data_IF_258056061247
#
_entry.id   IF_258056061247
#
_cell.length_a   1.000
_cell.length_b   1.000
_cell.length_c   1.000
_cell.angle_alpha   90.00
_cell.angle_beta   90.00
_cell.angle_gamma   90.00
#
_symmetry.space_group_name_H-M   'P 1'
#
loop_
_entity.id
_entity.type
_entity.pdbx_description
1 polymer ?
#
# COMPACT_ATOMS: atom_id res chain seq x y z
N UNK A 1 15.76 -8.05 -17.56
CA UNK A 1 15.14 -8.81 -16.39
C UNK A 1 14.34 -9.93 -16.44
N UNK A 2 13.12 -9.98 -17.58
CA UNK A 2 12.23 -10.88 -18.51
C UNK A 2 13.62 -12.39 -18.52
N UNK A 3 14.51 -12.43 -19.13
CA UNK A 3 15.34 -12.84 -19.56
C UNK A 3 15.79 -14.31 -18.32
N UNK A 4 16.21 -13.28 -17.37
CA UNK A 4 16.82 -14.15 -16.12
C UNK A 4 15.80 -15.03 -15.49
N UNK A 5 14.63 -14.55 -15.07
CA UNK A 5 13.71 -15.32 -15.03
C UNK A 5 12.94 -16.55 -15.64
N UNK A 6 13.03 -16.49 -16.98
CA UNK A 6 13.23 -17.62 -17.55
C UNK A 6 14.10 -18.86 -17.61
N UNK A 7 15.49 -17.96 -16.71
CA UNK A 7 16.68 -19.12 -17.24
C UNK A 7 16.39 -19.78 -15.47
N UNK A 8 15.99 -18.71 -14.56
CA UNK A 8 15.69 -19.96 -13.77
C UNK A 8 14.90 -20.72 -13.11
N UNK A 9 13.78 -20.41 -14.07
CA UNK A 9 12.19 -21.10 -14.62
C UNK A 9 12.88 -22.17 -14.87
N UNK A 10 13.78 -21.93 -16.38
CA UNK A 10 14.50 -23.16 -17.34
C UNK A 10 15.14 -24.48 -16.11
N UNK A 11 15.91 -23.68 -15.47
CA UNK A 11 16.84 -24.12 -14.62
C UNK A 11 16.31 -25.35 -12.80
N UNK A 12 15.12 -24.83 -12.88
CA UNK A 12 14.42 -25.33 -12.03
C UNK A 12 13.40 -26.07 -12.32
N UNK A 13 13.15 -25.87 -13.96
CA UNK A 13 12.08 -27.12 -14.41
C UNK A 13 13.30 -28.69 -14.75
N UNK A 14 14.28 -28.22 -15.23
CA UNK A 14 15.43 -29.24 -15.47
C UNK A 14 15.98 -30.10 -14.23
N UNK A 15 15.97 -29.23 -13.27
CA UNK A 15 16.01 -29.99 -11.84
C UNK A 15 15.49 -30.49 -11.14
N UNK A 16 14.00 -30.06 -11.52
CA UNK A 16 12.66 -30.99 -11.01
C UNK A 16 12.18 -32.31 -12.19
N UNK A 17 12.58 -32.61 -13.53
CA UNK A 17 12.68 -33.19 -13.95
C UNK A 17 13.92 -34.24 -13.41
N UNK A 18 15.07 -33.54 -13.27
CA UNK A 18 15.81 -34.75 -12.57
C UNK A 18 15.62 -35.30 -11.31
N UNK A 19 15.12 -34.52 -10.69
CA UNK A 19 14.61 -35.13 -9.18
C UNK A 19 13.65 -36.19 -9.58
N UNK A 20 12.72 -36.00 -9.73
CA UNK A 20 11.20 -36.70 -10.51
C UNK A 20 11.86 -38.20 -11.44
N UNK A 21 12.95 -37.93 -12.12
CA UNK A 21 13.85 -39.33 -12.74
C UNK A 21 14.53 -39.68 -12.09
N UNK A 22 15.42 -39.41 -10.84
CA UNK A 22 15.92 -40.26 -10.29
C UNK A 22 15.40 -40.54 -9.20
N UNK A 23 14.03 -40.65 -8.60
CA UNK A 23 13.16 -40.56 -7.87
C UNK A 23 12.43 -41.98 -8.02
N UNK A 24 12.37 -41.91 -9.24
CA UNK A 24 11.48 -43.10 -10.48
C UNK A 24 12.35 -43.93 -10.45
N UNK A 25 13.63 -43.86 -10.89
CA UNK A 25 15.08 -44.59 -11.19
C UNK A 25 14.71 -45.43 -9.63
N UNK A 26 15.53 -44.90 -8.55
CA UNK A 26 15.55 -45.52 -7.24
C UNK A 26 14.51 -46.54 -6.50
N UNK A 27 13.25 -46.23 -7.13
CA UNK A 27 12.11 -46.97 -6.46
C UNK A 27 11.70 -48.27 -7.64
N UNK A 28 12.02 -47.76 -8.96
CA UNK A 28 12.74 -49.33 -9.42
C UNK A 28 13.48 -50.16 -9.01
N UNK A 29 14.64 -49.45 -8.57
CA UNK A 29 15.77 -50.36 -8.41
C UNK A 29 15.31 -51.19 -6.80
N UNK A 30 14.41 -50.21 -5.94
CA UNK A 30 14.20 -51.21 -5.09
C UNK A 30 13.10 -52.02 -4.88
N UNK A 31 12.56 -52.17 -6.47
CA UNK A 31 11.36 -52.77 -6.49
C UNK A 31 9.93 -52.23 -5.77
N UNK A 32 9.91 -50.93 -5.22
CA UNK A 32 8.98 -50.03 -4.39
C UNK A 32 7.83 -49.03 -5.56
N UNK A 33 6.95 -48.98 -4.89
CA UNK A 33 5.93 -48.38 -6.43
C UNK A 33 6.41 -47.15 -7.13
N UNK A 34 6.93 -47.32 -8.16
CA UNK A 34 7.48 -45.96 -8.88
C UNK A 34 6.24 -44.58 -8.99
N UNK A 35 4.78 -44.63 -9.21
CA UNK A 35 4.10 -44.07 -8.98
C UNK A 35 3.84 -43.10 -7.82
N UNK A 36 3.61 -43.98 -6.84
CA UNK A 36 3.58 -42.94 -5.35
C UNK A 36 5.29 -42.05 -5.57
N UNK A 37 6.62 -42.72 -5.35
CA UNK A 37 7.86 -42.32 -5.46
C UNK A 37 7.75 -40.53 -6.44
N UNK A 38 7.36 -41.18 -7.66
CA UNK A 38 7.49 -39.70 -9.15
C UNK A 38 6.38 -38.95 -8.06
N UNK A 39 5.00 -39.07 -7.84
CA UNK A 39 3.94 -38.22 -7.36
C UNK A 39 4.48 -37.46 -6.10
N UNK A 40 5.15 -38.41 -5.31
CA UNK A 40 5.89 -37.66 -3.96
C UNK A 40 6.79 -36.47 -4.22
N UNK A 41 8.03 -37.22 -5.24
CA UNK A 41 8.95 -36.13 -5.93
C UNK A 41 8.53 -34.51 -6.40
N UNK A 42 7.19 -35.19 -7.18
CA UNK A 42 6.58 -33.54 -8.21
C UNK A 42 6.24 -33.01 -7.13
N UNK A 43 5.19 -33.43 -5.86
CA UNK A 43 4.81 -32.68 -4.79
C UNK A 43 5.67 -32.14 -4.13
N UNK A 44 6.66 -32.55 -3.64
CA UNK A 44 7.83 -31.54 -3.07
C UNK A 44 8.26 -30.67 -3.74
N UNK A 45 8.29 -30.41 -4.87
CA UNK A 45 9.15 -29.85 -5.90
C UNK A 45 8.58 -28.40 -6.30
N UNK A 46 6.83 -28.88 -6.33
CA UNK A 46 5.69 -27.92 -6.19
C UNK A 46 5.58 -27.47 -5.09
N UNK A 47 5.51 -27.66 -3.95
CA UNK A 47 5.31 -27.06 -2.78
C UNK A 47 6.66 -26.34 -2.45
N UNK A 48 7.91 -26.39 -2.97
CA UNK A 48 9.12 -25.41 -2.48
C UNK A 48 8.83 -23.79 -3.30
N UNK A 49 8.01 -24.20 -4.37
CA UNK A 49 7.86 -22.62 -5.09
C UNK A 49 6.50 -22.47 -4.77
N UNK A 50 5.80 -22.90 -3.99
CA UNK A 50 4.28 -22.65 -3.28
C UNK A 50 3.91 -22.79 -2.10
N UNK A 51 4.96 -22.74 -1.19
CA UNK A 51 4.85 -23.23 0.00
C UNK A 51 3.90 -22.33 1.16
N UNK A 52 4.58 -20.60 0.46
CA UNK A 52 3.47 -19.82 1.14
C UNK A 52 2.32 -19.28 0.51
N UNK A 53 1.98 -20.15 -0.41
CA UNK A 53 0.89 -19.81 -0.91
C UNK A 53 -0.33 -20.02 0.17
N UNK A 54 -0.81 -20.71 1.10
CA UNK A 54 -1.44 -21.24 1.84
C UNK A 54 -1.51 -19.95 2.92
N UNK A 55 -0.23 -20.01 3.66
CA UNK A 55 -0.17 -19.06 4.91
C UNK A 55 -0.57 -17.46 4.32
N UNK A 56 0.26 -16.99 3.32
CA UNK A 56 0.01 -15.82 3.31
C UNK A 56 -1.60 -15.56 2.86
N UNK A 57 -2.65 -16.50 1.83
CA UNK A 57 -3.77 -16.09 1.56
C UNK A 57 -4.70 -16.07 2.64
N UNK A 58 -4.45 -17.08 4.02
CA UNK A 58 -5.25 -17.29 5.46
C UNK A 58 -5.38 -15.85 5.82
N UNK A 59 -3.74 -15.27 6.11
CA UNK A 59 -3.62 -14.33 6.61
C UNK A 59 -3.68 -12.66 5.95
N UNK A 60 -3.91 -13.08 4.85
CA UNK A 60 -4.74 -11.70 3.98
C UNK A 60 -5.97 -11.53 4.90
N UNK A 61 -6.82 -12.87 4.55
CA UNK A 61 -8.15 -13.06 4.46
C UNK A 61 -8.51 -12.55 6.38
N UNK A 62 -7.84 -13.23 7.01
CA UNK A 62 -8.10 -13.23 8.18
C UNK A 62 -8.00 -11.51 8.32
N UNK A 63 -6.51 -10.81 8.36
CA UNK A 63 -6.35 -9.29 8.48
C UNK A 63 -7.71 -8.43 7.53
N UNK A 64 -8.01 -8.81 6.49
CA UNK A 64 -8.96 -8.60 5.90
C UNK A 64 -10.27 -8.12 6.44
N UNK A 65 -10.27 -9.55 6.99
CA UNK A 65 -12.15 -9.69 7.93
C UNK A 65 -12.15 -9.16 9.07
N UNK A 66 -10.54 -8.60 9.97
CA UNK A 66 -10.43 -8.20 11.27
C UNK A 66 -10.50 -6.84 11.36
N UNK A 67 -9.52 -6.31 10.18
CA UNK A 67 -8.73 -4.95 10.97
C UNK A 67 -9.11 -4.41 9.22
N UNK A 68 -9.93 -4.45 8.28
CA UNK A 68 -9.71 -3.99 7.11
C UNK A 68 -10.87 -3.10 6.88
N UNK A 69 -11.27 -2.15 6.48
CA UNK A 69 -12.74 -0.86 6.87
C UNK A 69 -12.21 0.24 6.28
N UNK A 70 -13.29 1.04 6.55
CA UNK A 70 -13.53 3.09 6.78
C UNK A 70 -14.29 2.74 7.79
N UNK A 71 -13.79 3.97 8.67
CA UNK A 71 -14.39 4.28 10.04
C UNK A 71 -14.35 5.89 9.56
N UNK A 72 -15.56 6.53 9.89
CA UNK A 72 -15.54 8.43 10.28
C UNK A 72 -16.22 8.14 11.85
N UNK A 73 -15.12 8.82 12.32
CA UNK A 73 -14.80 8.79 13.98
C UNK A 73 -15.77 10.04 14.37
N UNK A 74 -15.47 10.80 13.48
CA UNK A 74 -16.57 12.62 13.47
C UNK A 74 -16.34 13.12 12.24
N UNK A 75 -17.87 13.24 12.37
CA UNK A 75 -18.65 14.06 10.93
C UNK A 75 -17.99 15.20 10.65
N UNK A 76 -18.12 15.70 9.50
CA UNK A 76 -18.13 17.46 8.96
C UNK A 76 -18.63 18.16 9.43
N UNK A 77 -20.07 17.88 9.32
CA UNK A 77 -21.28 18.74 10.20
C UNK A 77 -20.90 18.73 11.85
N UNK A 78 -20.80 17.25 12.27
CA UNK A 78 -20.36 17.52 13.77
C UNK A 78 -19.02 18.08 14.14
N UNK A 79 -17.69 18.35 13.39
CA UNK A 79 -16.52 19.05 13.76
C UNK A 79 -16.90 20.62 13.42
N UNK A 80 -17.81 21.07 12.43
CA UNK A 80 -17.97 22.46 11.94
C UNK A 80 -19.27 22.90 13.52
N UNK A 81 -19.89 22.31 13.57
CA UNK A 81 -20.42 22.97 15.53
C UNK A 81 -19.65 22.89 16.31
N UNK A 82 -18.20 22.28 16.41
CA UNK A 82 -17.24 22.38 17.69
C UNK A 82 -16.54 23.36 17.21
N UNK A 83 -16.07 23.85 15.89
CA UNK A 83 -15.07 24.46 15.52
C UNK A 83 -15.92 25.63 14.72
N UNK A 84 -17.46 26.57 15.36
CA UNK A 84 -18.06 27.29 14.02
C UNK A 84 -17.18 28.36 13.24
N UNK A 85 -17.24 28.78 12.36
CA UNK A 85 -16.91 29.76 11.69
C UNK A 85 -15.30 29.87 11.03
N UNK A 86 -14.47 28.68 11.13
CA UNK A 86 -13.80 28.30 11.24
C UNK A 86 -13.28 27.23 9.87
N UNK A 87 -13.93 26.99 9.14
CA UNK A 87 -14.04 26.22 8.10
C UNK A 87 -14.08 26.98 7.07
N UNK A 88 -15.12 28.32 6.78
CA UNK A 88 -14.59 29.62 6.01
C UNK A 88 -13.56 30.07 5.75
N UNK A 89 -12.51 29.63 6.71
CA UNK A 89 -11.27 30.64 7.08
C UNK A 89 -10.10 29.79 5.95
N UNK A 90 -10.46 28.83 5.82
CA UNK A 90 -9.19 27.65 5.81
C UNK A 90 -9.50 27.83 4.15
N UNK A 91 -8.13 27.48 3.87
CA UNK A 91 -7.57 27.44 1.83
C UNK A 91 -6.65 26.58 1.95
N UNK A 92 -7.18 25.70 1.08
CA UNK A 92 -5.72 25.45 0.33
C UNK A 92 -4.43 25.50 0.12
N UNK A 93 -4.53 26.64 -0.65
CA UNK A 93 -2.97 27.36 -0.35
C UNK A 93 -1.91 27.32 0.74
N UNK A 94 -0.79 26.31 1.04
CA UNK A 94 0.02 26.87 2.41
C UNK A 94 0.46 28.28 2.17
N UNK A 95 0.67 28.37 3.24
CA UNK A 95 0.80 29.51 3.71
C UNK A 95 2.49 30.02 3.30
N UNK A 96 2.13 31.46 2.16
CA UNK A 96 3.33 32.18 1.34
C UNK A 96 4.46 32.39 2.30
N UNK A 97 4.23 32.96 3.61
CA UNK A 97 4.97 33.44 4.86
C UNK A 97 6.40 32.14 5.24
N UNK A 98 5.91 31.15 4.95
CA UNK A 98 6.75 29.50 5.55
C UNK A 98 7.61 29.13 3.99
N UNK A 99 7.65 29.92 2.80
CA UNK A 99 7.70 29.23 1.56
C UNK A 99 9.61 29.55 1.66
N UNK A 100 10.07 28.54 0.94
CA UNK A 100 11.62 28.10 1.43
C UNK A 100 11.78 27.89 -0.31
N UNK A 101 12.33 29.26 -0.87
CA UNK A 101 12.67 29.12 -2.41
C UNK A 101 13.75 28.78 -2.48
N UNK A 102 14.63 27.92 -3.45
CA UNK A 102 14.96 28.78 -4.90
C UNK A 102 14.93 28.24 -5.94
N UNK A 103 14.14 27.17 -6.30
CA UNK A 103 13.51 26.54 -7.48
C UNK A 103 12.56 27.50 -8.36
N UNK A 104 12.47 27.60 -9.67
CA UNK A 104 11.99 27.82 -10.59
C UNK A 104 11.50 26.80 -11.05
N UNK A 105 10.26 25.88 -11.33
CA UNK A 105 9.20 24.96 -11.72
C UNK A 105 7.72 25.18 -11.13
N UNK A 106 7.31 23.97 -11.92
CA UNK A 106 5.71 23.85 -11.21
C UNK A 106 5.74 23.25 -9.96
N UNK A 107 5.66 23.62 -9.37
CA UNK A 107 6.25 23.27 -7.69
C UNK A 107 6.83 24.38 -6.72
N UNK A 108 6.38 24.54 -5.65
CA UNK A 108 6.76 25.41 -4.51
C UNK A 108 7.10 24.60 -3.50
N UNK A 109 7.47 24.93 -2.52
CA UNK A 109 8.27 24.44 -1.24
C UNK A 109 8.32 24.87 0.29
N UNK A 110 7.46 24.47 1.22
CA UNK A 110 7.40 25.19 1.94
C UNK A 110 7.58 24.43 3.28
N UNK A 111 8.15 25.13 4.74
CA UNK A 111 8.92 24.35 6.29
C UNK A 111 8.07 24.72 7.11
N UNK A 112 7.15 24.42 7.13
CA UNK A 112 6.04 25.02 8.62
C UNK A 112 7.12 24.93 9.85
N UNK A 113 6.57 25.73 10.82
CA UNK A 113 6.94 25.64 12.11
C UNK A 113 7.42 24.49 12.60
N UNK A 114 6.44 23.15 12.24
CA UNK A 114 6.68 21.88 13.12
C UNK A 114 7.08 21.06 12.69
N UNK A 115 8.35 21.47 11.40
CA UNK A 115 8.85 20.70 10.71
C UNK A 115 8.36 19.97 9.45
N UNK A 116 7.45 20.01 9.42
CA UNK A 116 6.99 19.72 8.11
C UNK A 116 7.16 20.31 6.71
N UNK A 117 7.73 19.29 6.07
CA UNK A 117 7.93 19.94 4.75
C UNK A 117 6.86 19.63 3.89
N UNK A 118 6.66 20.98 3.21
CA UNK A 118 5.06 20.69 2.26
C UNK A 118 6.10 21.11 0.61
N UNK A 119 5.10 20.34 0.02
CA UNK A 119 5.78 20.41 -1.87
C UNK A 119 4.19 20.39 -2.31
N UNK A 120 4.18 21.64 -2.88
CA UNK A 120 2.94 22.24 -3.44
C UNK A 120 3.19 21.60 -4.88
N UNK A 121 2.09 21.03 -5.95
CA UNK A 121 2.14 20.83 -7.20
C UNK A 121 0.84 22.06 -7.99
N UNK A 122 1.52 22.32 -9.38
CA UNK A 122 0.51 23.37 -9.55
C UNK A 122 0.41 22.67 -11.24
N UNK A 123 -0.57 22.90 -11.93
CA UNK A 123 -0.86 22.56 -13.41
C UNK A 123 -0.43 23.87 -14.15
N UNK A 124 -0.56 22.86 -15.66
CA UNK A 124 0.16 24.06 -16.71
C UNK A 124 -0.73 25.41 -16.48
N UNK A 125 -1.97 25.59 -15.92
CA UNK A 125 -2.91 26.81 -15.67
C UNK A 125 -2.10 27.82 -14.62
N UNK A 126 -1.12 27.20 -13.92
CA UNK A 126 -0.83 27.50 -12.16
C UNK A 126 -2.08 27.35 -11.22
N UNK A 127 -3.07 25.99 -11.75
CA UNK A 127 -3.37 25.74 -10.52
C UNK A 127 -3.50 24.94 -9.56
N UNK A 128 -3.49 24.94 -8.53
CA UNK A 128 -2.59 24.01 -7.10
C UNK A 128 -3.24 22.38 -7.90
N UNK A 129 -2.94 21.84 -8.14
CA UNK A 129 -3.14 19.95 -8.27
C UNK A 129 -3.66 19.66 -6.50
N UNK A 130 -2.17 19.61 -5.96
CA UNK A 130 -1.98 18.64 -4.71
C UNK A 130 -0.83 19.21 -3.75
N UNK A 131 -1.13 19.02 -2.47
CA UNK A 131 0.47 19.22 -1.85
C UNK A 131 0.77 18.31 -0.69
N UNK A 132 1.83 17.39 -1.45
CA UNK A 132 2.38 16.53 -0.53
C UNK A 132 2.87 17.03 1.24
N UNK A 133 2.95 16.62 1.73
CA UNK A 133 3.92 16.54 2.94
C UNK A 133 4.54 15.72 3.40
N UNK A 134 6.02 15.66 3.97
CA UNK A 134 6.72 14.83 4.27
C UNK A 134 6.73 15.10 6.39
N UNK A 135 6.81 14.56 7.12
CA UNK A 135 6.47 14.92 8.50
C UNK A 135 8.14 14.80 9.14
N UNK A 136 9.15 14.98 9.89
CA UNK A 136 10.33 14.59 10.44
C UNK A 136 10.08 12.61 11.12
N UNK A 137 8.99 12.57 12.16
CA UNK A 137 8.29 11.41 12.09
C UNK A 137 8.07 10.34 11.51
N UNK A 138 8.25 10.75 10.12
CA UNK A 138 7.99 9.49 9.23
C UNK A 138 6.84 9.13 8.27
N UNK A 139 5.44 10.31 8.91
CA UNK A 139 4.43 10.07 8.32
C UNK A 139 4.80 10.86 6.48
N UNK A 140 3.61 10.13 5.71
CA UNK A 140 3.77 10.96 4.90
C UNK A 140 2.15 11.29 4.24
N UNK A 141 1.96 12.25 3.29
CA UNK A 141 0.58 12.28 3.11
C UNK A 141 0.20 13.28 1.94
N UNK A 142 -0.84 13.87 2.39
CA UNK A 142 -1.87 15.31 1.29
C UNK A 142 -1.67 16.20 2.27
N UNK A 143 -0.94 17.78 2.34
CA UNK A 143 -2.05 18.65 3.11
C UNK A 143 -3.23 19.03 2.57
N UNK A 144 -4.38 19.20 2.96
CA UNK A 144 -5.63 19.64 2.88
C UNK A 144 -5.88 21.01 3.00
N UNK A 145 -5.77 21.38 4.09
CA UNK A 145 -5.48 23.02 5.04
C UNK A 145 -4.61 23.27 5.88
N UNK A 146 -4.90 24.42 6.10
CA UNK A 146 -4.33 24.59 7.87
C UNK A 146 -5.06 23.83 8.99
N UNK A 147 -5.85 23.18 8.56
CA UNK A 147 -6.33 21.98 9.66
C UNK A 147 -6.11 20.97 9.44
N UNK A 148 -6.71 19.97 8.00
CA UNK A 148 -6.47 18.62 8.05
C UNK A 148 -5.71 18.19 7.19
N UNK A 149 -4.99 17.12 8.00
CA UNK A 149 -3.71 16.19 6.65
C UNK A 149 -4.24 15.35 6.51
N UNK A 150 -4.39 14.68 5.35
CA UNK A 150 -4.80 12.94 5.15
C UNK A 150 -2.88 12.26 5.20
N UNK A 151 -2.82 11.76 6.13
CA UNK A 151 -1.60 10.91 6.21
C UNK A 151 -1.93 9.59 5.95
N UNK A 152 -1.10 8.96 5.06
CA UNK A 152 -0.59 7.55 4.55
C UNK A 152 0.34 6.68 5.11
N UNK A 153 0.47 5.99 5.82
CA UNK A 153 1.22 4.90 6.33
C UNK A 153 1.40 3.52 5.82
N UNK A 154 2.16 3.02 5.24
CA UNK A 154 2.41 1.49 4.69
C UNK A 154 3.65 1.47 5.15
N UNK A 155 2.86 -0.07 5.73
CA UNK A 155 4.03 -0.64 7.32
C UNK A 155 4.04 -2.56 6.39
N UNK A 156 4.99 -2.97 6.06
CA UNK A 156 5.25 -3.92 6.23
C UNK A 156 4.79 -4.37 7.19
N UNK A 157 3.82 -5.89 7.03
CA UNK A 157 3.34 -6.66 8.46
C UNK A 157 3.24 -7.77 8.47
N UNK A 158 4.19 -8.34 7.47
CA UNK A 158 4.70 -9.82 7.54
C UNK A 158 5.60 -9.91 6.83
N UNK A 159 7.27 -10.76 7.97
CA UNK A 159 8.42 -11.01 7.38
C UNK A 159 8.34 -11.86 6.16
N UNK A 160 7.29 -12.88 6.10
CA UNK A 160 8.09 -14.12 4.88
C UNK A 160 7.04 -13.86 3.56
N UNK A 161 6.01 -12.98 3.36
CA UNK A 161 5.13 -12.82 2.63
C UNK A 161 5.00 -11.54 1.89
N UNK A 162 6.16 -10.36 2.27
CA UNK A 162 6.02 -9.07 1.79
C UNK A 162 4.48 -8.48 1.59
N UNK A 163 3.62 -8.49 3.05
CA UNK A 163 2.24 -8.26 3.01
C UNK A 163 2.19 -7.14 3.31
N UNK A 164 1.68 -5.84 2.88
CA UNK A 164 1.35 -4.58 3.32
C UNK A 164 0.23 -4.41 3.74
N UNK A 165 0.22 -3.74 5.10
CA UNK A 165 -0.75 -2.61 5.68
C UNK A 165 -0.97 -1.44 4.78
N UNK A 166 -1.62 -1.12 4.39
CA UNK A 166 -1.67 0.46 4.29
C UNK A 166 -3.12 1.65 5.24
N UNK A 167 -2.56 1.71 6.25
CA UNK A 167 -3.19 2.92 6.78
C UNK A 167 -3.46 4.17 6.33
N UNK A 168 -4.20 5.11 5.98
CA UNK A 168 -4.89 6.03 5.75
C UNK A 168 -5.71 6.95 6.66
N UNK A 169 -5.28 7.97 7.50
CA UNK A 169 -6.12 8.80 8.10
C UNK A 169 -6.08 10.42 7.64
N UNK A 170 -7.49 10.88 7.97
CA UNK A 170 -8.00 12.36 7.70
C UNK A 170 -7.55 13.07 9.13
N UNK A 171 -6.61 13.70 9.26
CA UNK A 171 -6.58 14.42 10.88
C UNK A 171 -6.55 15.74 10.95
N UNK A 172 -6.60 16.43 11.97
CA UNK A 172 -7.04 17.65 12.50
C UNK A 172 -5.17 17.88 13.00
N UNK A 173 -4.71 18.55 12.45
CA UNK A 173 -3.79 19.23 12.77
C UNK A 173 -3.53 19.88 13.65
N UNK A 174 -4.14 20.75 13.84
CA UNK A 174 -4.10 21.11 15.64
C UNK A 174 -4.59 20.54 16.78
N UNK A 175 -5.37 19.53 16.70
CA UNK A 175 -5.74 19.09 17.87
C UNK A 175 -4.97 17.58 17.92
N UNK A 176 -4.64 16.93 16.32
CA UNK A 176 -4.19 15.31 16.46
C UNK A 176 -5.69 14.60 16.46
N UNK A 177 -6.71 14.94 16.30
CA UNK A 177 -7.65 13.82 16.09
C UNK A 177 -8.02 13.45 14.95
N UNK A 178 -8.44 11.73 14.79
CA UNK A 178 -8.43 11.72 13.63
C UNK A 178 -10.05 11.33 13.15
N UNK A 179 -10.90 12.20 12.24
CA UNK A 179 -11.58 12.23 11.48
C UNK A 179 -12.30 11.03 11.09
N UNK A 180 -11.29 10.07 10.44
CA UNK A 180 -11.64 9.42 9.31
C UNK A 180 -10.28 8.07 9.22
N UNK A 181 -10.62 7.53 9.28
CA UNK A 181 -9.38 6.22 8.91
C UNK A 181 -10.16 5.18 7.64
N UNK A 182 -8.81 4.32 6.97
CA UNK A 182 -9.11 3.00 6.19
C UNK A 182 -7.95 2.59 6.66
N UNK A 183 -8.04 1.34 6.35
CA UNK A 183 -7.40 0.56 6.85
C UNK A 183 -7.42 -0.83 5.63
N UNK A 184 -6.23 -0.52 4.57
CA UNK A 184 -6.49 -2.16 4.22
C UNK A 184 -4.78 -3.10 3.79
N UNK A 185 -4.78 -4.35 3.40
CA UNK A 185 -4.12 -5.17 3.27
C UNK A 185 -3.73 -5.45 1.80
N UNK A 186 -2.73 -5.24 1.16
CA UNK A 186 -2.30 -6.00 0.32
C UNK A 186 -1.37 -7.07 0.27
N UNK A 187 -1.31 -8.09 -0.77
CA UNK A 187 -0.44 -9.03 -0.70
C UNK A 187 0.26 -8.99 -1.84
N UNK A 188 1.35 -8.94 -2.37
CA UNK A 188 2.82 -8.86 -2.89
C UNK A 188 2.73 -7.34 -2.95
N UNK A 189 4.13 -7.33 -4.24
CA UNK A 189 5.09 -6.12 -4.19
C UNK A 189 4.21 -5.36 -5.07
N UNK A 190 3.60 -4.24 -4.22
CA UNK A 190 2.59 -3.17 -5.20
C UNK A 190 3.70 -2.39 -6.52
N UNK A 191 5.45 -2.92 -6.45
CA UNK A 191 5.83 -2.10 -7.75
C UNK A 191 5.93 -3.50 -7.99
N UNK A 192 5.64 -3.29 -9.42
CA UNK A 192 6.12 -3.49 -11.18
C UNK A 192 7.25 -2.87 -11.23
N UNK A 193 8.58 -2.99 -9.99
CA UNK A 193 9.61 -2.60 -10.39
C UNK A 193 10.61 -3.88 -10.83
N UNK A 194 11.08 -4.16 -12.35
CA UNK A 194 11.33 -5.74 -12.76
C UNK A 194 12.44 -5.76 -11.32
N UNK A 195 12.15 -6.72 -10.95
CA UNK A 195 13.27 -7.22 -9.77
C UNK A 195 12.70 -9.16 -8.71
N UNK A 196 13.37 -8.85 -8.12
CA UNK A 196 13.34 -10.45 -7.44
C UNK A 196 12.10 -10.00 -6.47
N UNK A 197 11.50 -9.19 -6.26
CA UNK A 197 10.15 -8.61 -5.48
C UNK A 197 8.83 -9.10 -6.21
N UNK A 198 8.77 -9.54 -7.37
CA UNK A 198 7.65 -9.16 -8.01
C UNK A 198 7.25 -10.55 -9.15
N UNK A 199 7.84 -11.52 -8.66
CA UNK A 199 8.06 -13.07 -9.03
C UNK A 199 6.72 -14.14 -8.77
N UNK A 200 6.17 -13.44 -7.10
CA UNK A 200 5.39 -14.13 -6.43
C UNK A 200 3.99 -13.83 -7.00
N UNK A 201 3.86 -13.58 -8.66
CA UNK A 201 2.59 -13.06 -8.79
C UNK A 201 1.24 -13.81 -8.80
N UNK A 202 0.96 -15.07 -8.27
CA UNK A 202 0.50 -15.63 -7.96
C UNK A 202 -0.49 -15.50 -6.34
N UNK A 203 0.29 -14.60 -5.83
CA UNK A 203 0.36 -14.11 -4.51
C UNK A 203 -0.55 -12.91 -4.65
N UNK A 204 -0.56 -12.40 -5.73
CA UNK A 204 -0.76 -10.91 -6.05
C UNK A 204 -2.16 -10.60 -5.24
N UNK A 205 -2.73 -9.47 -4.53
CA UNK A 205 -3.90 -9.26 -3.94
C UNK A 205 -3.26 -7.85 -3.89
N UNK A 206 -4.51 -6.88 -4.87
CA UNK A 206 -3.73 -5.16 -4.85
C UNK A 206 -4.82 -4.44 -3.34
N UNK A 207 -6.20 -5.16 -2.91
CA UNK A 207 -7.00 -4.79 -2.14
C UNK A 207 -7.44 -5.74 -1.38
N UNK A 208 -8.38 -5.77 -0.37
CA UNK A 208 -9.32 -6.67 0.60
C UNK A 208 -10.73 -5.98 -0.39
N UNK A 209 -11.52 -7.27 -0.21
CA UNK A 209 -12.84 -7.14 -0.45
C UNK A 209 -13.01 -5.97 -0.27
N UNK A 210 -13.46 -5.11 -1.28
CA UNK A 210 -14.33 -4.06 -0.78
C UNK A 210 -13.58 -2.91 -0.09
N UNK A 211 -12.06 -3.13 -0.66
CA UNK A 211 -11.06 -1.98 -0.50
C UNK A 211 -11.17 -0.86 -1.28
N UNK A 212 -11.59 -0.75 -2.25
CA UNK A 212 -11.61 0.16 -3.92
C UNK A 212 -12.93 1.09 -2.82
N UNK A 213 -13.85 0.55 -2.76
CA UNK A 213 -14.96 1.25 -2.58
C UNK A 213 -14.80 2.12 -0.99
N UNK A 214 -14.19 1.56 -0.53
CA UNK A 214 -13.94 2.94 1.23
C UNK A 214 -12.95 3.42 0.92
N UNK A 215 -11.92 3.40 -0.31
CA UNK A 215 -10.49 4.15 -0.09
C UNK A 215 -11.73 5.12 -0.81
N UNK A 216 -12.34 5.33 -1.92
CA UNK A 216 -13.61 5.95 -2.66
C UNK A 216 -14.42 6.80 -1.25
N UNK A 217 -14.84 5.81 -0.27
CA UNK A 217 -15.56 6.50 0.56
C UNK A 217 -14.76 8.16 1.36
N UNK A 218 -13.32 6.89 1.85
CA UNK A 218 -12.35 7.96 2.13
C UNK A 218 -11.65 9.47 1.69
N UNK A 219 -11.63 9.27 0.30
CA UNK A 219 -11.35 10.36 -0.94
C UNK A 219 -12.79 11.40 -0.64
N UNK A 220 -13.90 10.94 -0.87
CA UNK A 220 -15.36 11.68 -0.81
C UNK A 220 -15.36 11.86 0.55
N UNK A 221 -14.99 11.76 1.45
CA UNK A 221 -14.78 12.51 2.74
C UNK A 221 -13.38 13.57 3.26
N UNK A 222 -12.60 12.91 2.23
CA UNK A 222 -11.23 14.34 2.08
C UNK A 222 -12.10 14.97 1.21
N UNK A 223 -12.39 15.17 0.17
CA UNK A 223 -13.28 16.13 -0.73
C UNK A 223 -14.47 17.35 -0.44
N UNK A 224 -15.06 16.86 0.94
CA UNK A 224 -15.82 17.10 1.72
C UNK A 224 -15.22 18.37 2.67
N UNK A 225 -13.92 18.17 2.92
CA UNK A 225 -13.34 18.99 3.63
C UNK A 225 -11.94 20.23 2.56
N UNK A 226 -11.76 19.79 1.71
CA UNK A 226 -11.02 21.09 0.39
C UNK A 226 -12.53 21.43 0.00
N UNK A 227 -13.50 21.06 -0.04
CA UNK A 227 -14.43 21.89 -0.54
C UNK A 227 -14.85 21.85 -1.91
N UNK A 228 -14.24 21.11 -2.41
CA UNK A 228 -13.93 20.26 -4.20
C UNK A 228 -15.30 20.33 -4.33
N UNK A 229 -16.53 19.48 -3.62
CA UNK A 229 -17.87 18.95 -4.15
C UNK A 229 -18.67 20.59 -3.05
N UNK A 230 -18.51 21.39 -4.32
CA UNK A 230 -19.68 22.77 -4.45
C UNK A 230 -21.04 22.45 -5.37
#
# INVERSE_FOLDING_TARGET
MGFVVFVAMGAYLLISLGVVTWAVGHAKKRGKSVKKWGWGAAFVMYSVVLWDWIPTVAVHQYYCAKDSGFWVYKTLDQWKQENPGVMETLDRNPPEQFRIDPFTGDKKHYLLPDGANLIAYYDVRGDLMFVNFNKPDGYTGYWLNQRFNWTINQVPFFPLNHMMREEQQVLDSKTGEVLARYVDFSASHERRQAGWAGWKFWLQSDHCIGGGGNQDSLRSFRDNLTGEKK
#
